data_IF_483366361219
#
_entry.id   IF_483366361219
#
_cell.length_a   1.000
_cell.length_b   1.000
_cell.length_c   1.000
_cell.angle_alpha   90.00
_cell.angle_beta   90.00
_cell.angle_gamma   90.00
#
_symmetry.space_group_name_H-M   'P 1'
#
loop_
_entity.id
_entity.type
_entity.pdbx_description
1 polymer ?
#
# COMPACT_ATOMS: atom_id res chain seq x y z
N UNK A 1 9.81 -5.07 29.02
CA UNK A 1 10.10 -5.34 27.90
C UNK A 1 10.44 -3.70 27.58
N UNK A 2 11.79 -3.52 26.59
CA UNK A 2 12.13 -2.58 25.97
C UNK A 2 10.46 -1.62 25.46
N UNK A 3 10.64 -0.37 25.28
CA UNK A 3 9.38 0.63 24.96
C UNK A 3 9.12 0.32 23.23
N UNK A 4 10.14 0.36 22.64
CA UNK A 4 10.36 -0.43 20.88
C UNK A 4 9.18 -1.19 21.30
N UNK A 5 9.56 -2.74 21.67
CA UNK A 5 9.02 -3.53 21.49
C UNK A 5 7.52 -3.75 21.41
N UNK A 6 7.06 -2.92 22.71
CA UNK A 6 5.48 -2.34 22.88
C UNK A 6 4.89 -1.56 22.04
N UNK A 7 5.53 -0.68 21.50
CA UNK A 7 4.98 0.23 20.08
C UNK A 7 5.27 -1.04 18.97
N UNK A 8 6.06 -1.61 18.69
CA UNK A 8 6.04 -2.71 17.61
C UNK A 8 4.75 -3.22 17.75
N UNK A 9 4.39 -3.89 18.89
CA UNK A 9 3.22 -4.87 18.90
C UNK A 9 1.73 -4.19 19.26
N UNK A 10 1.69 -2.62 19.24
CA UNK A 10 0.80 -2.10 19.65
C UNK A 10 -0.29 -2.09 18.30
N UNK A 11 -2.05 -2.12 18.70
CA UNK A 11 -3.11 -2.00 17.86
C UNK A 11 -3.06 -1.17 17.36
N UNK A 12 -3.62 -1.74 15.92
CA UNK A 12 -3.47 -1.34 14.66
C UNK A 12 -5.15 -0.61 14.48
N UNK A 13 -4.86 1.01 13.89
CA UNK A 13 -6.47 1.52 14.11
C UNK A 13 -7.22 0.85 12.94
N UNK A 14 -8.56 0.94 13.17
CA UNK A 14 -9.68 0.46 12.04
C UNK A 14 -9.25 0.51 10.60
N UNK A 15 -8.46 1.62 10.26
CA UNK A 15 -8.37 2.32 9.22
C UNK A 15 -6.93 1.63 8.30
N UNK A 16 -6.51 1.02 9.05
CA UNK A 16 -4.75 -0.09 9.04
C UNK A 16 -5.42 -1.23 8.33
N UNK A 17 -6.29 -1.94 8.73
CA UNK A 17 -6.63 -3.11 8.43
C UNK A 17 -7.78 -3.28 7.44
N UNK A 18 -7.28 -4.33 6.99
CA UNK A 18 -7.87 -4.80 5.84
C UNK A 18 -8.76 -6.38 5.97
N UNK A 19 -10.15 -6.67 5.47
CA UNK A 19 -10.66 -7.89 5.70
C UNK A 19 -10.79 -8.67 4.27
N UNK A 20 -10.15 -9.96 4.43
CA UNK A 20 -10.83 -10.79 3.38
C UNK A 20 -11.64 -11.99 3.60
N UNK A 21 -12.21 -12.61 2.63
CA UNK A 21 -12.81 -13.47 3.28
C UNK A 21 -11.98 -15.02 3.24
N UNK A 22 -12.39 -16.20 4.36
CA UNK A 22 -11.26 -17.06 4.27
C UNK A 22 -12.56 -18.53 3.72
N UNK A 23 -13.71 -18.25 4.27
CA UNK A 23 -14.31 -19.41 3.47
C UNK A 23 -15.64 -18.72 3.48
N UNK A 24 -16.61 -19.11 2.66
CA UNK A 24 -17.85 -18.60 2.47
C UNK A 24 -18.57 -19.92 1.75
N UNK A 25 -20.31 -19.42 1.59
CA UNK A 25 -21.10 -20.76 1.18
C UNK A 25 -22.59 -20.05 1.61
N UNK A 26 -23.74 -20.80 1.22
CA UNK A 26 -25.16 -20.96 0.94
C UNK A 26 -25.50 -21.66 2.15
N UNK A 27 -26.30 -21.28 3.21
CA UNK A 27 -26.82 -22.66 4.47
C UNK A 27 -28.61 -21.77 4.40
N UNK A 28 -29.72 -22.98 4.13
CA UNK A 28 -30.86 -22.51 4.03
C UNK A 28 -31.31 -21.18 3.17
N UNK A 29 -30.73 -20.60 1.94
CA UNK A 29 -31.43 -19.94 1.12
C UNK A 29 -29.99 -18.53 1.50
N UNK A 30 -29.18 -18.37 2.93
CA UNK A 30 -28.95 -17.60 3.20
C UNK A 30 -26.91 -17.42 3.26
N UNK A 31 -26.60 -16.48 2.38
CA UNK A 31 -24.92 -16.25 2.27
C UNK A 31 -24.48 -16.11 3.54
N UNK A 32 -23.17 -16.91 3.75
CA UNK A 32 -22.44 -16.75 5.17
C UNK A 32 -21.16 -16.52 4.22
N UNK A 33 -20.42 -15.80 5.55
CA UNK A 33 -18.37 -15.79 4.67
C UNK A 33 -17.77 -15.61 6.68
N UNK A 34 -17.47 -16.95 6.59
CA UNK A 34 -16.00 -16.47 7.40
C UNK A 34 -15.01 -15.50 6.69
N UNK A 35 -14.89 -14.40 7.83
CA UNK A 35 -13.86 -13.47 7.26
C UNK A 35 -12.63 -13.42 8.09
N UNK A 36 -11.50 -12.57 7.74
CA UNK A 36 -9.98 -12.67 8.46
C UNK A 36 -9.72 -11.39 8.36
N UNK A 37 -9.40 -10.76 9.17
CA UNK A 37 -8.85 -9.78 9.40
C UNK A 37 -7.16 -9.25 9.17
N UNK A 38 -6.24 -8.54 8.64
CA UNK A 38 -5.09 -8.16 8.46
C UNK A 38 -4.08 -6.90 7.63
N UNK A 39 -3.21 -6.99 7.90
CA UNK A 39 -2.56 -5.65 7.51
C UNK A 39 -1.91 -5.81 6.28
N UNK A 40 -1.77 -4.93 5.70
CA UNK A 40 -1.10 -4.80 4.48
C UNK A 40 0.33 -4.87 4.49
N UNK A 41 1.34 -4.79 3.39
CA UNK A 41 2.79 -4.76 3.74
C UNK A 41 3.13 -3.63 3.83
N UNK A 42 2.28 -1.89 3.73
CA UNK A 42 2.59 -1.09 3.54
C UNK A 42 2.22 -0.46 5.33
N UNK A 43 1.53 -0.66 5.68
CA UNK A 43 1.51 -0.76 7.32
C UNK A 43 1.88 -1.30 7.79
N UNK A 44 2.85 -2.40 7.66
CA UNK A 44 3.83 -2.76 8.11
C UNK A 44 5.24 -1.93 8.19
N UNK A 45 5.28 -1.48 7.35
CA UNK A 45 6.62 -0.67 6.82
C UNK A 45 6.57 0.58 7.18
N UNK A 46 5.36 1.12 7.50
CA UNK A 46 4.87 2.49 7.99
C UNK A 46 5.59 2.45 9.77
N UNK A 47 5.04 1.03 10.40
CA UNK A 47 5.38 0.35 11.51
C UNK A 47 6.59 0.90 11.70
N UNK A 48 7.24 -0.07 10.95
CA UNK A 48 8.59 0.03 11.33
C UNK A 48 9.31 1.27 11.32
N UNK A 49 9.05 1.71 9.95
CA UNK A 49 9.91 3.27 10.08
C UNK A 49 9.51 4.28 11.04
N UNK A 50 7.94 4.35 11.57
CA UNK A 50 8.06 4.72 12.49
C UNK A 50 8.53 4.81 14.39
N UNK A 51 8.78 3.32 14.23
CA UNK A 51 8.97 3.30 15.83
C UNK A 51 10.56 3.07 15.84
N UNK A 52 10.81 2.37 15.01
CA UNK A 52 12.51 2.20 14.69
C UNK A 52 13.59 2.84 13.56
N UNK A 53 12.68 3.69 13.07
CA UNK A 53 13.34 4.27 11.98
C UNK A 53 13.99 3.51 10.39
N UNK A 54 14.11 4.38 9.34
CA UNK A 54 13.91 2.95 7.94
C UNK A 54 15.61 2.55 8.07
N UNK A 55 16.58 3.39 8.56
CA UNK A 55 17.94 3.17 8.27
C UNK A 55 18.35 1.78 9.59
N UNK A 56 17.17 1.36 10.39
CA UNK A 56 17.39 0.42 12.03
C UNK A 56 16.71 -0.90 11.42
N UNK A 57 15.92 -1.13 10.18
CA UNK A 57 15.46 -2.49 9.55
C UNK A 57 15.84 -2.40 8.41
N UNK A 58 16.05 -3.99 7.92
CA UNK A 58 16.34 -4.48 6.82
C UNK A 58 15.68 -5.45 5.92
N UNK A 59 14.85 -5.75 5.46
CA UNK A 59 14.76 -7.41 5.09
C UNK A 59 15.12 -7.54 3.39
N UNK A 60 15.69 -9.53 4.02
CA UNK A 60 16.17 -10.05 3.03
C UNK A 60 15.68 -11.06 2.38
N UNK A 61 14.95 -11.82 1.22
CA UNK A 61 14.47 -12.67 0.82
C UNK A 61 15.10 -14.09 0.34
N UNK A 62 14.80 -14.92 0.35
CA UNK A 62 15.74 -16.15 0.09
C UNK A 62 14.29 -17.69 -0.29
N UNK A 63 15.04 -18.28 -1.37
CA UNK A 63 13.72 -19.28 -1.64
C UNK A 63 13.42 -20.19 -0.61
N UNK A 64 12.26 -20.30 0.13
CA UNK A 64 11.81 -21.20 0.77
C UNK A 64 11.68 -22.60 0.31
N UNK A 65 11.28 -24.02 0.79
CA UNK A 65 10.69 -24.93 0.76
C UNK A 65 9.44 -24.69 -0.08
N UNK A 66 9.43 -25.80 -1.24
CA UNK A 66 7.97 -25.72 -2.42
C UNK A 66 7.56 -24.53 -2.82
N UNK A 67 9.20 -24.29 -3.34
CA UNK A 67 8.80 -22.40 -3.71
C UNK A 67 8.16 -21.88 -2.99
N UNK A 68 8.38 -21.69 -2.09
CA UNK A 68 7.91 -20.21 -0.93
C UNK A 68 9.17 -19.41 -0.53
N UNK A 69 8.77 -18.47 -0.08
CA UNK A 69 9.62 -17.72 -0.07
C UNK A 69 9.70 -17.14 1.46
N UNK A 70 11.08 -17.31 2.39
CA UNK A 70 11.91 -16.70 3.12
C UNK A 70 11.60 -15.16 3.63
N UNK A 71 11.56 -14.39 3.87
CA UNK A 71 12.01 -13.42 4.51
C UNK A 71 12.29 -13.01 5.91
N UNK A 72 13.81 -12.69 5.38
CA UNK A 72 14.65 -12.46 7.27
C UNK A 72 14.34 -10.79 7.32
N UNK A 73 13.61 -10.53 8.59
CA UNK A 73 13.78 -9.42 8.94
C UNK A 73 14.77 -9.05 9.86
N UNK A 74 15.40 -7.95 9.92
CA UNK A 74 16.36 -7.37 10.45
C UNK A 74 15.94 -6.18 11.29
N UNK A 75 16.19 -6.14 12.88
CA UNK A 75 16.24 -4.70 13.41
C UNK A 75 17.70 -4.78 14.08
N UNK A 76 17.80 -3.24 14.16
CA UNK A 76 19.17 -2.91 15.00
C UNK A 76 18.65 -2.54 16.36
N UNK A 77 18.89 -3.36 17.28
CA UNK A 77 18.62 -2.72 18.52
C UNK A 77 20.06 -2.95 19.50
N UNK A 78 20.61 -2.00 20.14
CA UNK A 78 21.52 -1.65 21.12
C UNK A 78 22.39 -1.52 19.74
N UNK A 79 22.57 -1.23 18.82
CA UNK A 79 23.63 -1.28 18.08
C UNK A 79 23.78 -2.55 17.14
N UNK A 80 23.53 -3.46 17.42
CA UNK A 80 22.93 -4.90 16.84
C UNK A 80 22.12 -5.30 16.09
N UNK A 81 22.40 -5.91 14.93
CA UNK A 81 21.50 -6.52 14.13
C UNK A 81 21.00 -7.82 14.23
N UNK A 82 19.75 -7.92 14.60
CA UNK A 82 18.98 -9.01 15.00
C UNK A 82 17.96 -9.62 13.86
N UNK A 83 18.70 -10.35 13.31
CA UNK A 83 17.38 -10.89 12.41
C UNK A 83 16.39 -11.87 13.38
N UNK A 84 15.30 -12.07 12.52
CA UNK A 84 14.66 -13.08 12.49
C UNK A 84 14.05 -13.44 11.17
N UNK A 85 13.20 -14.40 11.07
CA UNK A 85 12.52 -14.78 9.19
C UNK A 85 11.53 -15.61 10.06
N UNK A 86 10.67 -15.61 8.71
CA UNK A 86 9.05 -16.14 8.45
C UNK A 86 8.98 -16.59 6.99
N UNK A 87 8.48 -17.51 6.54
CA UNK A 87 7.88 -17.75 5.21
C UNK A 87 6.49 -17.51 5.03
N UNK A 88 6.03 -17.42 3.21
CA UNK A 88 5.11 -18.12 3.13
C UNK A 88 4.76 -18.68 1.65
N UNK A 89 3.68 -19.33 1.36
CA UNK A 89 3.72 -19.58 -0.10
C UNK A 89 3.76 -19.01 -1.04
N UNK A 90 4.28 -19.31 -2.07
CA UNK A 90 3.66 -18.11 -3.35
C UNK A 90 2.18 -18.52 -3.37
N UNK A 91 1.62 -17.08 -3.98
CA UNK A 91 0.29 -17.37 -4.22
C UNK A 91 -0.34 -17.67 -5.57
N UNK A 92 -1.51 -18.16 -6.24
CA UNK A 92 -1.32 -17.82 -7.36
C UNK A 92 -1.75 -16.73 -8.56
N UNK A 93 -1.89 -15.88 -7.94
CA UNK A 93 -2.23 -14.54 -8.46
C UNK A 93 -1.11 -13.77 -7.98
N UNK A 94 -0.11 -13.36 -9.02
CA UNK A 94 1.11 -12.47 -8.74
C UNK A 94 1.86 -13.29 -7.88
N UNK A 95 2.20 -14.40 -8.17
CA UNK A 95 3.01 -15.51 -6.98
C UNK A 95 4.53 -14.39 -6.39
N UNK A 96 4.94 -13.94 -7.82
CA UNK A 96 6.51 -13.30 -6.14
C UNK A 96 6.20 -12.22 -5.67
N UNK A 97 4.76 -11.13 -6.13
CA UNK A 97 4.57 -10.25 -5.15
C UNK A 97 3.55 -10.59 -3.80
N UNK A 98 2.94 -11.57 -4.42
CA UNK A 98 1.98 -12.27 -3.04
C UNK A 98 3.09 -13.05 -2.33
N UNK A 99 4.25 -14.22 -2.63
CA UNK A 99 4.93 -14.54 -1.86
C UNK A 99 6.08 -13.64 -1.09
N UNK A 100 6.27 -12.52 -1.37
CA UNK A 100 7.15 -11.70 -1.12
C UNK A 100 6.48 -11.13 -0.10
N UNK A 101 5.30 -10.39 -0.39
CA UNK A 101 4.30 -10.03 1.10
C UNK A 101 3.55 -10.73 1.97
N UNK A 102 4.03 -11.90 1.62
CA UNK A 102 3.27 -12.45 2.87
C UNK A 102 4.56 -13.22 3.64
N UNK A 103 5.21 -13.35 2.90
CA UNK A 103 6.95 -13.19 4.22
C UNK A 103 6.94 -12.33 5.01
N UNK A 104 7.10 -11.49 4.23
CA UNK A 104 7.54 -10.06 4.85
C UNK A 104 6.12 -9.68 5.82
N UNK A 105 4.91 -10.30 5.98
CA UNK A 105 4.32 -9.56 6.90
C UNK A 105 4.27 -10.99 8.11
N UNK A 106 4.59 -12.09 7.50
CA UNK A 106 5.18 -13.06 8.76
C UNK A 106 6.00 -13.00 9.52
N UNK A 107 7.06 -12.73 8.77
CA UNK A 107 8.19 -12.24 9.57
C UNK A 107 8.63 -10.87 10.18
N UNK A 108 7.05 -9.77 10.08
CA UNK A 108 6.81 -8.82 10.70
C UNK A 108 5.94 -9.35 12.18
N UNK A 109 4.93 -10.09 12.05
CA UNK A 109 4.28 -11.06 13.32
C UNK A 109 5.25 -11.30 13.90
N UNK A 110 6.47 -11.97 13.92
CA UNK A 110 7.55 -12.47 14.59
C UNK A 110 8.30 -11.84 15.32
N UNK A 111 8.26 -10.58 15.06
CA UNK A 111 8.04 -9.00 15.33
C UNK A 111 7.29 -8.10 16.29
N UNK A 112 6.05 -8.80 16.59
CA UNK A 112 4.96 -8.87 17.05
C UNK A 112 4.47 -7.84 16.41
N UNK A 113 4.67 -7.76 15.38
CA UNK A 113 3.82 -6.69 14.42
C UNK A 113 2.45 -6.93 13.61
N UNK A 114 1.46 -6.55 14.21
CA UNK A 114 0.26 -7.16 13.95
C UNK A 114 0.12 -8.88 14.35
N UNK A 115 0.87 -9.23 14.87
CA UNK A 115 0.93 -10.38 15.72
C UNK A 115 -0.45 -11.33 16.51
N UNK A 116 -1.36 -9.96 17.26
CA UNK A 116 -2.40 -10.04 18.01
C UNK A 116 -3.63 -10.35 17.11
N UNK A 117 -3.29 -9.95 15.61
CA UNK A 117 -4.73 -10.27 14.95
C UNK A 117 -5.13 -11.65 14.90
N UNK A 118 -3.60 -13.04 15.12
CA UNK A 118 -3.69 -14.34 15.17
C UNK A 118 -4.74 -14.39 16.21
N UNK A 119 -5.24 -13.81 17.15
CA UNK A 119 -5.65 -14.07 18.14
C UNK A 119 -6.90 -13.76 18.47
N UNK A 120 -7.82 -12.57 17.16
CA UNK A 120 -8.92 -12.92 16.50
C UNK A 120 -9.45 -14.01 16.23
N UNK A 121 -10.94 -14.73 17.03
CA UNK A 121 -11.15 -15.83 16.76
C UNK A 121 -12.20 -15.39 15.17
N UNK A 122 -12.92 -16.36 15.21
CA UNK A 122 -13.84 -16.87 13.93
C UNK A 122 -14.32 -15.59 14.16
N UNK A 123 -14.48 -15.05 12.48
CA UNK A 123 -15.32 -13.33 12.57
C UNK A 123 -16.29 -13.65 11.24
N UNK A 124 -17.32 -13.12 11.34
CA UNK A 124 -18.28 -13.44 10.30
C UNK A 124 -18.92 -12.50 9.46
N UNK A 125 -18.83 -12.14 8.30
CA UNK A 125 -19.13 -10.99 7.56
C UNK A 125 -20.93 -10.62 7.74
N UNK A 126 -21.03 -9.46 7.71
CA UNK A 126 -22.69 -8.94 7.97
C UNK A 126 -22.94 -8.89 5.84
N UNK A 127 -23.74 -9.81 5.64
CA UNK A 127 -24.56 -9.64 4.80
C UNK A 127 -25.86 -8.08 4.24
N UNK A 128 -25.74 -7.88 3.48
CA UNK A 128 -26.19 -6.36 3.33
C UNK A 128 -26.44 -6.46 1.37
N UNK A 129 -27.75 -5.24 0.99
CA UNK A 129 -27.70 -5.06 -0.31
C UNK A 129 -26.71 -3.71 -0.40
N UNK A 130 -25.94 -3.17 0.84
CA UNK A 130 -25.55 -1.68 0.66
C UNK A 130 -23.70 -2.48 0.96
N UNK A 131 -23.69 -3.30 0.92
CA UNK A 131 -21.89 -3.40 1.85
C UNK A 131 -21.28 -3.51 1.17
N UNK A 132 -20.25 -3.07 1.79
CA UNK A 132 -18.38 -2.02 1.28
C UNK A 132 -18.25 -3.21 0.76
N UNK A 133 -18.36 -4.56 0.88
CA UNK A 133 -17.21 -5.54 0.41
C UNK A 133 -18.22 -6.62 -0.70
N UNK A 134 -17.19 -7.44 -1.53
CA UNK A 134 -18.06 -7.99 -2.55
C UNK A 134 -17.32 -9.68 -2.56
N UNK A 135 -18.07 -10.73 -1.92
CA UNK A 135 -17.79 -11.63 -2.48
C UNK A 135 -18.86 -12.41 -3.26
N UNK A 136 -18.46 -13.52 -4.45
CA UNK A 136 -18.98 -14.28 -5.11
C UNK A 136 -19.23 -15.81 -4.64
N UNK A 137 -20.66 -16.18 -4.07
CA UNK A 137 -20.95 -17.51 -3.87
C UNK A 137 -21.95 -18.29 -4.88
N UNK A 138 -21.31 -19.18 -5.14
CA UNK A 138 -22.24 -20.07 -6.19
C UNK A 138 -22.31 -18.87 -7.17
N UNK A 139 -21.58 -18.38 -7.75
CA UNK A 139 -21.58 -17.54 -9.42
C UNK A 139 -22.60 -16.41 -8.94
N UNK A 140 -23.07 -16.37 -8.25
CA UNK A 140 -23.78 -14.97 -7.52
C UNK A 140 -23.01 -14.30 -6.53
N UNK A 141 -22.91 -13.28 -7.08
CA UNK A 141 -22.12 -11.45 -5.89
C UNK A 141 -23.24 -11.04 -4.86
N UNK A 142 -22.58 -11.25 -4.01
CA UNK A 142 -22.48 -10.54 -2.69
C UNK A 142 -22.22 -9.79 -1.78
N UNK A 143 -22.75 -8.78 -1.25
CA UNK A 143 -22.17 -8.00 -0.71
C UNK A 143 -22.11 -8.08 0.76
N UNK A 144 -21.11 -7.36 1.52
CA UNK A 144 -20.87 -7.83 2.84
C UNK A 144 -20.15 -6.67 3.79
N UNK A 145 -20.12 -6.36 4.89
CA UNK A 145 -19.52 -5.45 5.96
C UNK A 145 -18.93 -6.46 6.52
N UNK A 146 -17.46 -5.81 7.04
CA UNK A 146 -16.47 -6.10 8.01
C UNK A 146 -17.35 -6.43 9.13
N UNK A 147 -17.04 -7.41 9.89
CA UNK A 147 -17.44 -6.90 11.67
C UNK A 147 -16.88 -6.37 12.40
N UNK A 148 -17.34 -5.60 13.66
CA UNK A 148 -16.41 -4.93 14.56
C UNK A 148 -15.32 -5.24 15.33
N UNK A 149 -14.31 -4.99 15.41
CA UNK A 149 -13.47 -5.76 16.44
C UNK A 149 -14.12 -5.44 17.63
N UNK A 150 -13.55 -6.22 18.62
CA UNK A 150 -13.62 -5.91 20.04
C UNK A 150 -12.66 -4.77 20.65
N UNK A 151 -13.25 -3.95 21.57
CA UNK A 151 -12.47 -3.05 21.88
C UNK A 151 -10.93 -3.11 22.07
N UNK A 152 -11.13 -4.62 22.82
CA UNK A 152 -9.53 -5.16 23.39
C UNK A 152 -8.51 -5.22 22.01
N UNK A 153 -8.81 -5.34 20.49
CA UNK A 153 -8.05 -5.29 19.85
C UNK A 153 -7.70 -3.95 19.18
N UNK A 154 -8.32 -3.17 19.71
CA UNK A 154 -8.44 -1.43 18.74
C UNK A 154 -7.22 -0.52 19.80
N UNK A 155 -6.61 0.84 19.60
CA UNK A 155 -5.69 0.96 20.19
C UNK A 155 -6.36 1.47 21.95
N UNK A 156 -5.50 1.49 22.61
CA UNK A 156 -6.62 1.58 24.20
C UNK A 156 -6.14 3.39 23.75
N UNK A 157 -5.92 4.20 23.36
CA UNK A 157 -5.92 5.82 23.22
C UNK A 157 -6.05 6.01 21.99
N UNK A 158 -7.27 5.96 20.75
CA UNK A 158 -7.60 6.93 20.24
C UNK A 158 -8.28 7.61 21.07
N UNK A 159 -6.99 8.70 21.00
CA UNK A 159 -7.34 9.83 21.59
C UNK A 159 -8.44 10.53 20.58
N UNK A 160 -8.84 11.69 20.96
CA UNK A 160 -10.26 12.35 20.34
C UNK A 160 -9.22 12.90 19.32
N UNK A 161 -7.88 13.10 19.00
CA UNK A 161 -6.90 13.76 18.04
C UNK A 161 -6.88 12.40 16.66
N UNK A 162 -7.63 11.21 17.18
CA UNK A 162 -7.77 10.71 15.84
C UNK A 162 -8.91 10.96 15.08
N UNK A 163 -9.66 11.87 15.50
CA UNK A 163 -10.54 12.27 14.54
C UNK A 163 -9.91 13.59 14.14
N UNK A 164 -9.34 14.34 14.64
CA UNK A 164 -8.11 15.58 14.73
C UNK A 164 -7.55 15.34 13.34
N UNK A 165 -6.92 13.91 13.49
CA UNK A 165 -6.10 13.83 12.46
C UNK A 165 -7.03 12.60 11.16
N UNK A 166 -8.11 12.32 11.33
CA UNK A 166 -9.40 11.71 10.17
C UNK A 166 -9.55 13.12 9.86
N UNK A 167 -10.06 13.84 10.64
CA UNK A 167 -10.83 15.44 10.07
C UNK A 167 -9.67 16.38 9.83
N UNK A 168 -8.05 16.10 9.71
CA UNK A 168 -7.29 16.59 8.89
C UNK A 168 -6.57 16.03 7.73
N UNK A 169 -6.86 14.96 7.64
CA UNK A 169 -6.69 13.84 6.59
C UNK A 169 -8.26 14.27 5.71
N UNK A 170 -9.00 14.59 6.59
CA UNK A 170 -10.49 14.52 5.78
C UNK A 170 -10.59 16.17 4.84
N UNK A 171 -10.15 17.06 5.65
CA UNK A 171 -9.84 18.03 5.16
C UNK A 171 -8.12 18.29 4.05
N UNK A 172 -7.23 18.14 4.02
CA UNK A 172 -6.83 17.26 2.79
C UNK A 172 -7.33 17.09 1.72
N UNK A 173 -8.15 15.60 2.32
CA UNK A 173 -8.99 15.03 0.79
C UNK A 173 -9.65 16.21 0.63
N UNK A 174 -10.84 16.87 1.23
CA UNK A 174 -11.44 17.86 1.05
C UNK A 174 -10.62 19.21 0.22
N UNK A 175 -9.62 19.25 0.14
CA UNK A 175 -9.08 20.28 -0.03
C UNK A 175 -8.24 20.33 -1.77
N UNK A 176 -8.99 18.95 -2.03
CA UNK A 176 -9.08 18.78 -4.04
C UNK A 176 -7.78 17.67 -3.93
N UNK A 177 -7.39 16.74 -3.37
CA UNK A 177 -6.66 15.72 -3.65
C UNK A 177 -7.53 14.70 -4.43
N UNK A 178 -7.14 15.02 -5.66
CA UNK A 178 -7.40 14.48 -6.64
C UNK A 178 -6.94 13.28 -7.76
N UNK A 179 -6.52 12.32 -6.14
CA UNK A 179 -5.83 11.22 -6.72
C UNK A 179 -4.32 11.23 -7.24
N UNK A 180 -3.51 12.47 -7.35
CA UNK A 180 -2.44 12.88 -8.07
C UNK A 180 -1.56 12.62 -6.83
N UNK A 181 -0.66 12.13 -6.62
CA UNK A 181 0.55 12.25 -6.11
C UNK A 181 1.55 13.25 -6.33
N UNK A 182 1.83 13.86 -4.96
CA UNK A 182 2.86 15.10 -5.15
C UNK A 182 3.95 14.64 -6.46
N UNK A 183 3.82 15.17 -7.69
CA UNK A 183 4.68 15.19 -8.48
C UNK A 183 6.49 15.71 -8.23
N UNK A 184 6.88 14.94 -7.85
CA UNK A 184 8.11 15.83 -7.05
C UNK A 184 8.65 16.41 -8.79
N UNK A 185 8.92 17.17 -8.40
CA UNK A 185 9.67 18.20 -9.41
C UNK A 185 10.43 17.23 -10.29
N UNK A 186 11.25 16.52 -11.36
CA UNK A 186 11.69 15.50 -11.49
C UNK A 186 13.70 16.75 -11.74
N UNK A 187 14.46 16.09 -11.51
CA UNK A 187 15.80 16.33 -11.78
C UNK A 187 16.03 16.16 -13.51
N UNK A 188 16.61 17.04 -13.67
CA UNK A 188 16.95 16.94 -15.48
C UNK A 188 16.90 15.39 -16.03
N UNK A 189 17.79 14.72 -15.45
CA UNK A 189 18.18 13.16 -15.55
C UNK A 189 16.89 12.52 -15.65
N UNK A 190 16.39 12.10 -14.70
CA UNK A 190 14.84 11.56 -14.54
C UNK A 190 13.85 12.31 -15.48
N UNK A 191 13.61 13.67 -15.63
CA UNK A 191 12.69 14.12 -16.76
C UNK A 191 13.15 13.79 -18.27
N UNK A 192 14.23 13.65 -18.46
CA UNK A 192 15.32 12.90 -19.90
C UNK A 192 14.22 11.51 -19.65
N UNK A 193 14.46 11.01 -18.87
CA UNK A 193 14.52 9.20 -18.83
C UNK A 193 13.27 8.58 -18.72
N UNK A 194 11.51 10.06 -18.63
CA UNK A 194 10.38 10.28 -18.26
C UNK A 194 10.07 9.70 -19.80
N UNK A 195 9.10 8.89 -19.48
CA UNK A 195 8.40 7.95 -21.48
C UNK A 195 7.25 8.93 -21.15
N UNK A 196 7.47 8.29 -23.00
CA UNK A 196 5.76 9.54 -23.31
C UNK A 196 4.75 9.26 -23.43
N UNK A 197 3.55 9.32 -22.95
CA UNK A 197 2.68 8.40 -22.17
C UNK A 197 1.45 8.42 -23.56
N UNK A 198 1.68 8.98 -24.13
CA UNK A 198 0.29 8.60 -25.38
C UNK A 198 1.46 8.83 -26.93
N UNK A 199 -0.22 9.09 -27.79
CA UNK A 199 0.09 9.49 -29.19
C UNK A 199 1.79 8.45 -30.26
N UNK A 200 1.94 9.07 -31.27
CA UNK A 200 2.88 7.99 -32.26
C UNK A 200 4.22 8.09 -31.29
N UNK A 201 4.78 8.30 -30.70
CA UNK A 201 5.70 8.30 -29.57
C UNK A 201 5.71 7.97 -28.49
N UNK A 202 4.63 7.22 -28.04
CA UNK A 202 4.10 6.43 -26.77
C UNK A 202 5.88 5.37 -26.63
N UNK A 203 5.45 5.57 -24.95
CA UNK A 203 6.80 4.68 -24.90
C UNK A 203 8.90 5.25 -24.79
N UNK A 204 8.53 6.01 -25.86
CA UNK A 204 9.86 6.58 -25.94
C UNK A 204 10.17 7.75 -24.76
N UNK A 205 11.33 7.42 -24.62
CA UNK A 205 12.25 9.02 -23.79
C UNK A 205 11.84 9.80 -24.22
N UNK A 206 11.62 11.10 -23.24
CA UNK A 206 11.30 12.79 -23.56
C UNK A 206 12.75 12.80 -23.90
N UNK A 207 13.41 13.00 -23.80
CA UNK A 207 14.85 12.85 -23.84
C UNK A 207 15.06 13.14 -26.06
N UNK A 208 14.48 11.87 -26.10
CA UNK A 208 14.51 11.80 -27.70
C UNK A 208 12.95 12.65 -28.77
N UNK A 209 12.18 13.05 -28.03
CA UNK A 209 11.45 14.06 -28.50
C UNK A 209 11.77 14.87 -28.80
N UNK A 210 11.34 15.85 -30.08
CA UNK A 210 11.88 17.43 -30.54
C UNK A 210 10.96 18.69 -29.28
N UNK A 211 11.61 19.44 -28.95
CA UNK A 211 11.12 20.26 -28.06
C UNK A 211 9.61 20.92 -28.64
N UNK A 212 9.58 20.73 -30.04
CA UNK A 212 8.12 21.35 -30.24
C UNK A 212 7.16 20.36 -30.59
N UNK A 213 7.59 19.06 -30.25
CA UNK A 213 6.75 17.86 -30.84
C UNK A 213 6.35 17.63 -29.12
N UNK A 214 7.35 17.53 -28.20
CA UNK A 214 6.87 18.10 -26.61
C UNK A 214 5.99 19.24 -25.78
N UNK A 215 5.89 20.14 -26.54
CA UNK A 215 5.18 21.25 -26.20
C UNK A 215 3.72 21.18 -26.73
N UNK A 216 3.59 20.47 -28.38
CA UNK A 216 2.41 20.51 -29.28
C UNK A 216 1.63 19.08 -27.96
N UNK A 217 2.29 18.04 -27.88
CA UNK A 217 1.69 17.05 -26.53
C UNK A 217 1.61 17.30 -25.36
N UNK A 218 1.85 18.57 -24.64
CA UNK A 218 2.04 19.34 -23.08
C UNK A 218 0.66 19.82 -23.88
N UNK A 219 0.36 20.74 -24.93
CA UNK A 219 -0.53 21.55 -25.01
C UNK A 219 -2.24 20.67 -25.35
N UNK A 220 -2.19 20.12 -25.83
CA UNK A 220 -3.19 18.59 -26.78
C UNK A 220 -3.27 18.27 -25.29
N UNK A 221 -2.72 17.29 -23.96
CA UNK A 221 -2.57 17.00 -22.78
C UNK A 221 -3.57 17.95 -21.81
N UNK A 222 -3.19 19.12 -21.75
CA UNK A 222 -4.08 20.44 -21.00
C UNK A 222 -4.99 20.58 -21.73
N UNK A 223 -5.42 20.86 -23.28
CA UNK A 223 -6.82 20.63 -23.64
C UNK A 223 -7.81 20.04 -23.98
N UNK A 224 -7.35 18.63 -23.26
CA UNK A 224 -8.28 17.49 -23.23
C UNK A 224 -8.54 16.84 -22.02
N UNK A 225 -7.80 17.89 -20.88
CA UNK A 225 -8.35 17.01 -19.64
C UNK A 225 -7.83 15.78 -19.23
N UNK A 226 -6.45 15.76 -19.73
CA UNK A 226 -5.77 14.09 -19.70
C UNK A 226 -5.01 14.58 -18.49
N UNK A 227 -4.81 13.76 -17.58
CA UNK A 227 -4.07 14.11 -16.54
C UNK A 227 -3.09 12.62 -16.92
N UNK A 228 -1.56 13.34 -17.05
CA UNK A 228 -0.47 12.59 -17.40
C UNK A 228 0.84 13.67 -16.01
N UNK A 229 0.63 13.19 -14.71
CA UNK A 229 1.32 14.33 -13.78
C UNK A 229 2.75 13.62 -14.24
N UNK A 230 3.87 12.49 -14.07
CA UNK A 230 5.01 12.64 -14.64
C UNK A 230 5.20 13.04 -16.01
N UNK A 231 4.56 12.90 -16.85
CA UNK A 231 4.66 13.69 -18.11
C UNK A 231 4.69 14.77 -17.90
N UNK A 232 4.22 15.75 -17.27
CA UNK A 232 3.55 16.97 -17.43
C UNK A 232 4.58 17.65 -16.07
N UNK A 233 5.29 17.16 -15.61
CA UNK A 233 6.51 17.60 -14.39
C UNK A 233 7.43 17.78 -15.52
N UNK A 234 7.95 16.37 -15.81
CA UNK A 234 9.06 16.38 -16.93
C UNK A 234 9.31 16.99 -18.04
N UNK A 235 8.42 17.22 -18.79
CA UNK A 235 7.94 18.32 -19.99
C UNK A 235 8.39 19.44 -19.42
N UNK A 236 7.97 19.87 -18.23
CA UNK A 236 8.10 21.35 -18.10
C UNK A 236 9.63 21.81 -17.62
N UNK A 237 10.36 20.41 -16.93
CA UNK A 237 11.67 21.12 -17.08
C UNK A 237 12.62 20.93 -18.30
N UNK A 238 12.73 19.96 -19.18
CA UNK A 238 13.06 20.01 -20.72
C UNK A 238 12.42 20.95 -21.28
N UNK A 239 11.13 21.41 -21.36
CA UNK A 239 11.05 22.66 -21.98
C UNK A 239 11.68 23.77 -21.28
N UNK A 240 11.77 24.62 -20.15
CA UNK A 240 12.81 25.32 -19.38
C UNK A 240 14.40 25.64 -19.46
N UNK A 241 14.80 24.00 -19.63
CA UNK A 241 16.36 24.33 -20.19
C UNK A 241 16.23 24.58 -21.25
N UNK A 242 15.19 23.65 -22.50
CA UNK A 242 15.59 24.63 -23.93
C UNK A 242 15.44 26.13 -24.18
N UNK A 243 14.17 26.66 -23.06
CA UNK A 243 14.20 28.10 -23.08
C UNK A 243 15.32 29.12 -22.85
N UNK A 244 15.91 28.21 -21.75
CA UNK A 244 17.35 28.98 -21.07
C UNK A 244 18.68 28.30 -22.30
N UNK A 245 18.72 27.61 -22.97
CA UNK A 245 19.41 27.45 -23.75
C UNK A 245 19.32 28.31 -25.19
N UNK A 246 18.18 29.15 -25.30
CA UNK A 246 17.38 29.40 -26.39
C UNK A 246 17.58 31.47 -26.46
N UNK A 247 18.16 31.87 -25.25
CA UNK A 247 18.33 33.11 -24.81
C UNK A 247 19.63 33.77 -24.39
#
# INVERSE_FOLDING_TARGET
MSEIFTRLAAPFAPHELDWRVARSGMTNGKPWAQVLVYIDARAARARLNTVVGPENWKVEYTHGPANGVIATLSLRVAGEWIPKQDGADVTDIEPVKGGLSGAFKRACAVWGIGEYLYDIGDSWAAFSEHGAQRVKIDGVAHRWDPPKLSPQFLPKNASPNAREFDEALAAHDSAGWNGSRPVRTPNMENARATLMPFGRTKGRPLSDIPVEDLRKARAWAEDNGKSYPEFMAASAVLLADAGAAAA
#
